data_IF_925702510662
#
_entry.id   IF_925702510662
#
_cell.length_a   1.000
_cell.length_b   1.000
_cell.length_c   1.000
_cell.angle_alpha   90.00
_cell.angle_beta   90.00
_cell.angle_gamma   90.00
#
_symmetry.space_group_name_H-M   'P 1'
#
loop_
_entity.id
_entity.type
_entity.pdbx_description
1 polymer ?
#
# COMPACT_ATOMS: atom_id res chain seq x y z
N UNK A 1 -2.08 -4.80 -65.33
CA UNK A 1 -2.84 -5.54 -64.62
C UNK A 1 -2.72 -4.65 -63.33
N UNK A 2 -3.75 -4.88 -62.99
CA UNK A 2 -4.39 -3.86 -61.43
C UNK A 2 -4.70 -4.52 -60.43
N UNK A 3 -3.54 -4.67 -59.26
CA UNK A 3 -3.88 -5.18 -57.57
C UNK A 3 -3.66 -3.83 -56.76
N UNK A 4 -3.66 -2.98 -56.44
CA UNK A 4 -4.92 -2.61 -55.04
C UNK A 4 -4.08 -2.78 -53.68
N UNK A 5 -3.96 -1.40 -53.31
CA UNK A 5 -3.52 -1.16 -52.19
C UNK A 5 -4.58 -1.65 -50.80
N UNK A 6 -4.32 -2.70 -50.17
CA UNK A 6 -4.70 -2.84 -49.34
C UNK A 6 -4.81 -1.77 -47.80
N UNK A 7 -5.77 -0.67 -48.21
CA UNK A 7 -5.87 -0.21 -46.92
C UNK A 7 -6.58 -0.39 -45.49
N UNK A 8 -6.20 -0.34 -44.23
CA UNK A 8 -6.37 -0.74 -43.16
C UNK A 8 -7.77 0.13 -42.46
N UNK A 9 -8.88 -0.42 -42.22
CA UNK A 9 -9.70 -0.16 -41.41
C UNK A 9 -9.54 -1.04 -40.13
N UNK A 10 -8.75 -0.16 -39.32
CA UNK A 10 -9.40 -0.37 -37.24
C UNK A 10 -10.16 0.37 -37.02
N UNK A 11 -11.34 -0.44 -36.81
CA UNK A 11 -12.70 -0.37 -36.08
C UNK A 11 -12.32 -0.04 -34.04
N UNK A 12 -12.57 1.14 -34.19
CA UNK A 12 -12.82 1.80 -32.58
C UNK A 12 -13.81 1.44 -32.02
N UNK A 13 -14.43 0.35 -31.88
CA UNK A 13 -15.61 0.61 -30.52
C UNK A 13 -15.41 1.20 -29.40
N UNK A 14 -15.98 2.67 -29.61
CA UNK A 14 -15.76 3.14 -28.14
C UNK A 14 -17.66 2.63 -27.68
N UNK A 15 -17.14 1.67 -27.02
CA UNK A 15 -18.76 1.37 -25.89
C UNK A 15 -18.21 2.15 -24.65
N UNK A 16 -18.99 3.06 -25.07
CA UNK A 16 -19.48 4.45 -23.88
C UNK A 16 -20.74 3.54 -22.86
N UNK A 17 -20.34 3.33 -21.87
CA UNK A 17 -20.69 3.04 -20.81
C UNK A 17 -21.60 3.78 -19.82
N UNK A 18 -22.43 4.78 -20.48
CA UNK A 18 -23.31 5.32 -19.75
C UNK A 18 -24.04 5.00 -18.86
N UNK A 19 -23.10 4.92 -17.49
CA UNK A 19 -23.89 4.63 -16.49
C UNK A 19 -24.59 5.64 -15.43
N UNK A 20 -25.96 5.93 -16.05
CA UNK A 20 -26.84 6.68 -15.30
C UNK A 20 -26.72 6.51 -13.82
N UNK A 21 -26.62 7.22 -12.84
CA UNK A 21 -26.55 6.60 -11.05
C UNK A 21 -27.23 7.68 -10.85
N UNK A 22 -28.88 7.44 -10.35
CA UNK A 22 -29.74 8.47 -10.16
C UNK A 22 -29.50 8.67 -8.62
N UNK A 23 -29.36 10.33 -8.44
CA UNK A 23 -29.05 10.75 -7.18
C UNK A 23 -29.89 10.56 -6.66
N UNK A 24 -30.27 9.93 -4.89
CA UNK A 24 -31.57 9.76 -5.03
C UNK A 24 -31.14 11.41 -3.51
N UNK A 25 -32.04 11.89 -3.36
CA UNK A 25 -31.92 13.07 -2.23
C UNK A 25 -32.11 12.61 -0.94
N UNK A 26 -31.30 13.66 0.04
CA UNK A 26 -31.36 13.39 1.38
C UNK A 26 -32.63 13.04 1.77
N UNK A 27 -32.73 11.80 3.31
CA UNK A 27 -32.89 12.06 4.79
C UNK A 27 -31.77 12.83 5.38
N UNK A 28 -32.93 13.62 5.51
CA UNK A 28 -32.48 14.85 6.86
C UNK A 28 -33.01 13.40 8.53
N UNK A 29 -32.00 13.21 9.23
CA UNK A 29 -32.09 12.84 10.05
C UNK A 29 -30.51 13.12 10.93
N UNK A 30 -30.65 14.65 11.35
CA UNK A 30 -29.24 15.10 12.31
C UNK A 30 -30.21 14.46 13.42
N UNK A 31 -29.52 13.04 13.99
CA UNK A 31 -29.33 12.99 15.36
C UNK A 31 -28.24 12.28 15.89
N UNK A 32 -26.98 12.80 15.93
CA UNK A 32 -25.87 12.21 16.45
C UNK A 32 -24.89 13.43 16.86
N UNK A 33 -25.02 13.42 18.61
CA UNK A 33 -24.49 14.20 19.30
C UNK A 33 -23.13 13.57 18.86
N UNK A 34 -21.77 14.54 18.87
CA UNK A 34 -20.53 14.45 18.66
C UNK A 34 -20.03 13.83 19.95
N UNK A 35 -20.58 12.11 19.81
CA UNK A 35 -19.35 11.40 20.98
C UNK A 35 -18.22 11.66 20.92
N UNK A 36 -17.68 12.06 21.81
CA UNK A 36 -16.44 12.47 22.50
C UNK A 36 -15.46 11.65 21.69
N UNK A 37 -14.92 11.34 20.73
CA UNK A 37 -13.92 10.27 20.51
C UNK A 37 -12.26 10.82 20.45
N UNK A 38 -11.95 11.53 21.78
CA UNK A 38 -10.74 12.12 21.94
C UNK A 38 -9.62 11.34 22.94
N UNK A 39 -9.80 10.04 23.06
CA UNK A 39 -8.97 9.10 24.04
C UNK A 39 -7.83 8.30 23.87
N UNK A 40 -8.41 8.21 22.52
CA UNK A 40 -7.31 6.87 21.92
C UNK A 40 -7.04 6.91 20.88
N UNK A 41 -6.92 8.31 20.42
CA UNK A 41 -5.95 8.21 19.03
C UNK A 41 -3.92 8.61 19.78
N UNK A 42 -4.60 9.06 20.48
CA UNK A 42 -2.80 8.82 21.52
C UNK A 42 -2.07 8.05 21.47
N UNK A 43 -2.98 6.88 21.69
CA UNK A 43 -1.75 5.57 22.53
C UNK A 43 -2.30 4.80 21.08
N UNK A 44 -2.89 4.74 20.20
CA UNK A 44 -2.89 4.40 18.56
C UNK A 44 -1.94 5.10 17.68
N UNK A 45 -1.75 6.15 17.65
CA UNK A 45 -0.61 6.96 16.87
C UNK A 45 0.92 6.72 17.87
N UNK A 46 1.13 6.56 19.24
CA UNK A 46 1.94 5.96 19.57
C UNK A 46 2.77 5.14 19.60
N UNK A 47 1.97 3.76 19.61
CA UNK A 47 2.41 2.02 19.33
C UNK A 47 2.87 2.67 18.16
N UNK A 48 2.10 3.27 16.85
CA UNK A 48 2.41 2.97 15.41
C UNK A 48 3.57 3.47 15.24
N UNK A 49 4.23 4.62 16.03
CA UNK A 49 5.10 5.54 15.98
C UNK A 49 6.56 4.16 16.63
N UNK A 50 6.20 3.47 17.75
CA UNK A 50 6.97 2.73 17.88
C UNK A 50 7.70 1.74 17.17
N UNK A 51 6.43 1.34 16.52
CA UNK A 51 6.44 -0.32 15.49
C UNK A 51 7.17 0.41 14.54
N UNK A 52 7.04 1.20 13.61
CA UNK A 52 7.89 1.81 12.96
C UNK A 52 9.31 2.20 13.09
N UNK A 53 9.79 2.98 14.13
CA UNK A 53 10.53 2.89 15.03
C UNK A 53 12.22 1.56 14.58
N UNK A 54 11.27 0.22 15.29
CA UNK A 54 11.83 -0.81 15.39
C UNK A 54 11.73 -1.38 13.77
N UNK A 55 11.06 -1.20 12.71
CA UNK A 55 11.18 -1.66 11.68
C UNK A 55 12.13 -0.65 10.98
N UNK A 56 12.51 0.21 11.15
CA UNK A 56 13.18 1.19 10.28
C UNK A 56 14.52 0.48 10.99
N UNK A 57 14.77 0.02 11.63
CA UNK A 57 16.44 -0.04 12.68
C UNK A 57 16.11 -1.51 11.93
N UNK A 58 15.14 -2.11 11.86
CA UNK A 58 15.54 -3.96 11.26
C UNK A 58 15.90 -3.33 9.72
N UNK A 59 15.51 -2.48 8.91
CA UNK A 59 15.97 -2.80 7.65
C UNK A 59 17.04 -2.25 7.45
N UNK A 60 17.37 -1.00 8.20
CA UNK A 60 18.81 -0.38 8.45
C UNK A 60 19.71 -1.47 8.49
N UNK A 61 19.57 -2.18 9.85
CA UNK A 61 20.63 -3.21 10.09
C UNK A 61 21.11 -4.29 9.03
N UNK A 62 19.63 -4.26 8.54
CA UNK A 62 19.66 -5.85 7.12
C UNK A 62 20.63 -5.37 6.01
N UNK A 63 20.49 -3.98 5.44
CA UNK A 63 20.79 -3.62 4.67
C UNK A 63 21.99 -2.77 4.48
N UNK A 64 22.39 -2.25 6.10
CA UNK A 64 23.89 -1.38 5.87
C UNK A 64 23.54 -0.23 5.37
N UNK A 65 22.38 0.04 5.34
CA UNK A 65 22.14 1.80 4.92
C UNK A 65 21.60 2.52 5.26
N UNK A 66 21.52 3.99 5.03
CA UNK A 66 20.59 5.01 5.72
C UNK A 66 19.05 5.02 5.19
N UNK A 67 18.25 5.06 6.38
CA UNK A 67 16.82 4.97 6.07
C UNK A 67 16.02 5.82 4.89
N UNK A 68 17.04 6.66 4.77
CA UNK A 68 16.74 7.84 3.11
C UNK A 68 17.05 6.65 2.21
N UNK A 69 17.90 5.93 1.76
CA UNK A 69 18.02 5.38 0.80
C UNK A 69 17.16 4.07 0.65
N UNK A 70 15.88 4.13 1.51
CA UNK A 70 14.76 3.23 1.58
C UNK A 70 13.12 3.49 1.42
N UNK A 71 12.61 2.74 0.13
CA UNK A 71 11.74 2.96 0.04
C UNK A 71 10.60 1.81 0.76
N UNK A 72 9.55 2.40 1.37
CA UNK A 72 9.12 0.96 2.14
C UNK A 72 7.38 1.73 2.27
N UNK A 73 6.74 0.40 2.14
CA UNK A 73 4.89 0.34 2.21
C UNK A 73 4.72 0.62 3.21
N UNK A 74 3.21 0.98 3.93
CA UNK A 74 2.82 1.00 5.01
C UNK A 74 3.55 -0.77 5.72
N UNK A 75 3.08 -0.58 7.18
CA UNK A 75 3.01 -2.07 7.63
C UNK A 75 1.88 -2.26 8.31
N UNK A 76 1.45 -3.85 7.81
CA UNK A 76 0.18 -4.38 7.64
C UNK A 76 0.33 -5.45 9.16
N UNK A 77 -0.61 -5.39 9.49
CA UNK A 77 -0.84 -5.78 10.91
C UNK A 77 -1.92 -7.15 10.44
N UNK A 78 -1.11 -8.39 10.60
CA UNK A 78 -1.46 -9.95 10.07
C UNK A 78 -1.72 -10.28 11.72
N UNK A 79 -2.55 -11.71 11.22
CA UNK A 79 -3.54 -12.70 12.45
C UNK A 79 -1.61 -13.34 13.49
N UNK A 80 -0.45 -12.82 12.95
CA UNK A 80 1.02 -13.09 13.36
C UNK A 80 1.72 -12.59 13.30
N UNK A 81 1.42 -11.25 13.54
CA UNK A 81 2.10 -10.28 13.56
C UNK A 81 2.31 -9.27 12.88
N UNK A 82 3.54 -8.53 12.14
CA UNK A 82 3.79 -7.06 11.00
C UNK A 82 4.05 -8.18 9.66
N UNK A 83 3.77 -7.57 8.70
CA UNK A 83 4.28 -7.38 7.46
C UNK A 83 4.71 -6.16 6.49
N UNK A 84 6.01 -6.09 6.02
CA UNK A 84 6.05 -4.79 5.16
C UNK A 84 6.42 -5.27 4.15
N UNK A 85 6.76 -4.25 2.89
CA UNK A 85 7.41 -4.62 1.96
C UNK A 85 8.72 -3.29 1.70
N UNK A 86 9.87 -3.50 1.33
CA UNK A 86 10.69 -2.04 1.85
C UNK A 86 11.97 -2.54 0.29
N UNK A 87 12.30 -1.44 -0.70
CA UNK A 87 13.40 -1.62 -1.68
C UNK A 87 14.45 -0.55 -1.46
N UNK A 88 15.97 -1.25 -1.55
CA UNK A 88 16.94 -0.11 -1.64
C UNK A 88 16.84 0.69 -2.68
N UNK A 89 16.64 1.93 -2.95
CA UNK A 89 16.34 3.00 -4.21
C UNK A 89 17.61 3.07 -4.70
N UNK A 90 18.74 2.94 -4.22
CA UNK A 90 19.73 2.70 -5.00
C UNK A 90 19.81 1.89 -6.32
N UNK A 91 19.77 0.46 -5.41
CA UNK A 91 20.24 -0.85 -6.34
C UNK A 91 18.50 -1.72 -7.28
N UNK A 92 17.52 -1.06 -6.58
CA UNK A 92 16.34 -1.32 -6.98
C UNK A 92 16.20 -3.14 -6.18
N UNK A 93 16.78 -3.31 -4.94
CA UNK A 93 16.59 -4.61 -4.88
C UNK A 93 15.18 -4.90 -3.75
N UNK A 94 14.56 -5.15 -4.47
CA UNK A 94 12.99 -5.17 -3.14
C UNK A 94 12.68 -6.81 -2.53
N UNK A 95 12.60 -6.23 -1.14
CA UNK A 95 12.43 -7.52 -0.40
C UNK A 95 11.40 -7.19 0.54
N UNK A 96 10.46 -8.48 0.54
CA UNK A 96 9.24 -8.71 1.57
C UNK A 96 9.54 -8.83 3.18
N UNK A 97 9.77 -8.90 4.24
CA UNK A 97 9.26 -9.09 5.74
C UNK A 97 8.09 -9.38 6.49
N UNK A 98 8.51 -9.95 7.17
CA UNK A 98 7.04 -10.49 7.95
C UNK A 98 7.97 -10.56 9.81
N UNK A 99 7.30 -10.56 10.48
CA UNK A 99 7.61 -10.49 11.68
C UNK A 99 6.64 -10.98 13.37
N UNK A 100 6.63 -11.77 14.28
CA UNK A 100 6.06 -11.60 15.09
C UNK A 100 5.79 -10.13 16.00
N UNK A 101 4.45 -10.31 16.71
CA UNK A 101 4.56 -8.79 17.17
C UNK A 101 5.18 -8.28 18.80
N UNK A 102 5.80 -9.03 18.33
CA UNK A 102 6.96 -9.34 19.70
C UNK A 102 8.39 -8.54 19.48
N UNK A 103 8.63 -8.84 18.05
CA UNK A 103 9.77 -8.74 16.65
C UNK A 103 11.29 -9.78 17.09
N UNK A 104 10.27 -10.98 18.09
CA UNK A 104 11.64 -11.93 17.83
C UNK A 104 11.74 -12.73 16.77
N UNK A 105 11.36 -12.84 15.96
CA UNK A 105 11.21 -14.45 14.56
C UNK A 105 10.73 -12.94 13.22
N UNK A 106 12.50 -12.41 13.15
CA UNK A 106 12.00 -11.81 12.35
C UNK A 106 12.21 -12.22 10.83
N UNK A 107 11.71 -12.50 9.81
CA UNK A 107 11.93 -13.15 8.70
C UNK A 107 11.69 -12.01 6.88
N UNK A 108 13.26 -11.95 6.42
CA UNK A 108 13.42 -10.80 5.62
C UNK A 108 13.98 -12.28 3.99
N UNK A 109 12.96 -11.53 3.00
CA UNK A 109 13.31 -12.63 1.57
C UNK A 109 13.09 -11.90 0.54
N UNK A 110 14.23 -11.57 -0.22
CA UNK A 110 14.68 -11.03 -0.81
C UNK A 110 13.43 -11.12 -2.61
N UNK A 111 12.88 -10.23 -3.06
CA UNK A 111 11.72 -10.49 -4.10
C UNK A 111 12.64 -10.22 -5.26
N UNK A 112 12.91 -11.85 -5.96
CA UNK A 112 13.35 -11.44 -7.24
C UNK A 112 12.05 -11.63 -8.23
N UNK A 113 11.86 -10.59 -8.76
CA UNK A 113 10.91 -10.35 -9.78
C UNK A 113 11.55 -11.34 -10.97
N UNK A 114 10.80 -12.61 -11.17
CA UNK A 114 11.14 -13.34 -12.19
C UNK A 114 10.86 -12.53 -13.83
#
# INVERSE_FOLDING_TARGET
>A
MKTKLLIALLGFSIISCSSSKETLKETNTVTSAPEKARKNEASINYASKEINRKINSIIQNYLGVPISSIARSDVKETEQGYQWKFMNVKTGENFIANTDFNFNSVKIIKNKRS
#
